data_IF_060236596245
#
_entry.id   IF_060236596245
#
_cell.length_a   1.000
_cell.length_b   1.000
_cell.length_c   1.000
_cell.angle_alpha   90.00
_cell.angle_beta   90.00
_cell.angle_gamma   90.00
#
_symmetry.space_group_name_H-M   'P 1'
#
loop_
_entity.id
_entity.type
_entity.pdbx_description
1 polymer ?
#
# COMPACT_ATOMS: atom_id res chain seq x y z
N UNK A 1 -10.81 16.12 11.75
CA UNK A 1 -11.05 14.66 12.23
C UNK A 1 -10.88 13.77 11.18
N UNK A 2 -10.58 12.89 11.78
CA UNK A 2 -9.47 11.96 10.62
C UNK A 2 -10.92 9.83 10.67
N UNK A 3 -10.38 9.07 9.93
CA UNK A 3 -11.07 7.92 10.13
C UNK A 3 -9.83 7.46 11.10
N UNK A 4 -10.33 6.99 12.36
CA UNK A 4 -9.66 6.35 13.12
C UNK A 4 -10.08 5.01 13.50
N UNK A 5 -9.43 3.57 13.63
CA UNK A 5 -9.81 2.63 13.92
C UNK A 5 -8.57 2.44 15.25
N UNK A 6 -9.07 2.20 16.22
CA UNK A 6 -8.54 1.66 17.61
C UNK A 6 -9.07 0.25 18.39
N UNK A 7 -7.96 -0.22 18.38
CA UNK A 7 -7.65 -1.77 19.12
C UNK A 7 -8.79 -2.84 18.43
N UNK A 8 -8.79 -2.67 17.38
CA UNK A 8 -9.64 -3.63 16.85
C UNK A 8 -8.52 -4.88 16.31
N UNK A 9 -9.93 -5.88 17.47
CA UNK A 9 -9.54 -7.24 17.40
C UNK A 9 -10.52 -8.32 16.35
N UNK A 10 -10.01 -9.47 16.19
CA UNK A 10 -11.14 -10.19 15.20
C UNK A 10 -10.98 -11.55 14.81
N UNK A 11 -10.92 -12.47 15.67
CA UNK A 11 -11.15 -14.45 15.67
C UNK A 11 -11.93 -14.72 14.63
N UNK A 12 -11.91 -16.01 14.29
CA UNK A 12 -12.65 -17.01 13.29
C UNK A 12 -12.36 -18.00 14.11
N UNK A 13 -12.98 -18.31 14.83
CA UNK A 13 -12.51 -19.98 15.34
C UNK A 13 -11.01 -19.61 16.16
N UNK A 14 -10.52 -20.24 15.98
CA UNK A 14 -9.30 -20.41 16.60
C UNK A 14 -8.19 -19.38 16.09
N UNK A 15 -8.62 -18.88 14.56
CA UNK A 15 -7.85 -18.23 13.67
C UNK A 15 -7.99 -16.43 14.72
N UNK A 16 -6.51 -15.73 14.90
CA UNK A 16 -6.98 -14.65 15.29
C UNK A 16 -6.76 -13.66 13.81
N UNK A 17 -7.66 -13.33 12.91
CA UNK A 17 -6.86 -12.71 12.05
C UNK A 17 -6.55 -10.74 12.39
N UNK A 18 -7.13 -10.55 13.63
CA UNK A 18 -6.30 -9.33 13.77
C UNK A 18 -6.38 -9.40 14.99
N UNK A 19 -5.40 -8.65 15.91
CA UNK A 19 -5.07 -8.10 17.11
C UNK A 19 -4.41 -6.93 17.25
N UNK A 20 -5.63 -6.59 18.02
CA UNK A 20 -5.42 -5.19 18.58
C UNK A 20 -4.76 -3.67 17.65
N UNK A 21 -5.34 -4.38 16.53
CA UNK A 21 -5.07 -3.01 15.29
C UNK A 21 -4.97 -2.12 15.54
N UNK A 22 -4.42 -0.60 15.13
CA UNK A 22 -4.62 0.90 15.48
C UNK A 22 -4.29 1.42 14.32
N UNK A 23 -4.95 2.35 13.74
CA UNK A 23 -4.14 3.31 12.86
C UNK A 23 -5.08 4.18 12.61
N UNK A 24 -4.82 5.31 12.14
CA UNK A 24 -5.41 6.65 11.40
C UNK A 24 -5.17 6.95 10.25
N UNK A 25 -6.51 7.73 9.04
CA UNK A 25 -6.12 8.30 8.07
C UNK A 25 -6.83 9.48 8.10
N UNK A 26 -6.05 10.61 7.57
CA UNK A 26 -6.26 12.10 7.83
C UNK A 26 -7.48 12.16 6.45
N UNK A 27 -8.41 13.44 6.40
CA UNK A 27 -9.63 13.45 5.64
C UNK A 27 -8.54 13.68 4.16
N UNK A 28 -8.87 13.59 2.98
CA UNK A 28 -8.49 14.31 1.74
C UNK A 28 -6.79 13.86 1.41
N UNK A 29 -6.92 12.56 1.96
CA UNK A 29 -5.33 11.69 2.07
C UNK A 29 -5.76 10.46 1.54
N UNK A 30 -4.68 10.07 0.71
CA UNK A 30 -4.21 8.44 0.34
C UNK A 30 -3.64 7.95 1.52
N UNK A 31 -3.62 6.77 1.65
CA UNK A 31 -3.51 5.59 3.11
C UNK A 31 -3.01 4.50 2.12
N UNK A 32 -2.48 3.48 2.54
CA UNK A 32 -1.42 2.21 2.46
C UNK A 32 -1.64 1.47 3.33
N UNK A 33 -2.47 0.44 3.21
CA UNK A 33 -2.60 -0.62 4.19
C UNK A 33 -1.59 -1.86 3.81
N UNK A 34 -0.24 -2.02 4.12
CA UNK A 34 0.47 -3.03 3.37
C UNK A 34 0.52 -4.26 4.48
N UNK A 35 1.12 -5.15 3.51
CA UNK A 35 1.02 -6.41 4.14
C UNK A 35 1.04 -7.72 3.15
N UNK A 36 2.05 -8.66 3.60
CA UNK A 36 1.84 -9.64 2.58
C UNK A 36 -0.05 -10.85 2.47
N UNK A 37 0.13 -11.65 1.90
CA UNK A 37 -1.44 -11.96 1.81
C UNK A 37 -1.66 -12.91 3.00
N UNK A 38 -2.84 -12.56 3.73
CA UNK A 38 -3.53 -13.46 4.98
C UNK A 38 -3.04 -12.82 6.36
N UNK A 39 -2.31 -11.17 6.09
CA UNK A 39 -1.94 -10.41 7.26
C UNK A 39 -2.89 -9.78 8.07
N UNK A 40 -4.38 -9.73 7.18
CA UNK A 40 -5.21 -9.26 8.10
C UNK A 40 -5.88 -7.91 7.62
N UNK A 41 -5.51 -7.66 6.17
CA UNK A 41 -6.00 -6.17 5.39
C UNK A 41 -7.07 -6.41 5.33
N UNK A 42 -7.62 -7.48 4.17
CA UNK A 42 -9.13 -7.23 4.01
C UNK A 42 -9.86 -7.50 5.13
N UNK A 43 -9.74 -8.20 6.26
CA UNK A 43 -10.70 -8.35 7.65
C UNK A 43 -10.91 -7.19 8.27
N UNK A 44 -9.31 -5.86 8.01
CA UNK A 44 -9.22 -4.90 8.95
C UNK A 44 -10.13 -3.90 8.10
N UNK A 45 -10.29 -3.74 6.93
CA UNK A 45 -10.80 -3.04 5.35
C UNK A 45 -12.36 -3.05 5.55
N UNK A 46 -13.29 -4.79 5.67
CA UNK A 46 -14.59 -5.00 6.19
C UNK A 46 -14.81 -4.97 7.31
N UNK A 47 -14.45 -3.86 8.68
CA UNK A 47 -14.62 -3.86 9.46
C UNK A 47 -14.65 -2.21 9.65
N UNK A 48 -14.24 -1.57 8.91
CA UNK A 48 -14.26 -0.41 8.58
C UNK A 48 -15.53 0.40 7.99
N UNK A 49 -15.64 -0.93 7.17
CA UNK A 49 -16.78 -0.91 5.84
C UNK A 49 -17.81 -0.79 6.94
N UNK A 50 -17.92 -1.83 8.24
CA UNK A 50 -19.22 -2.27 9.07
C UNK A 50 -19.66 -3.97 8.08
N UNK A 51 -18.89 -3.98 7.30
CA UNK A 51 -19.24 -5.30 6.59
C UNK A 51 -18.91 -6.90 7.77
N UNK A 52 -17.87 -6.51 8.57
CA UNK A 52 -17.28 -7.37 9.48
C UNK A 52 -17.53 -6.69 10.71
N UNK A 53 -18.18 -7.24 11.68
CA UNK A 53 -18.33 -6.66 13.25
C UNK A 53 -16.78 -6.81 13.65
N UNK A 54 -15.41 -6.48 14.91
CA UNK A 54 -14.73 -6.31 15.42
C UNK A 54 -15.62 -7.55 16.79
N UNK A 55 -14.44 -7.78 17.26
CA UNK A 55 -14.73 -8.69 18.72
C UNK A 55 -14.43 -7.77 19.92
N UNK A 56 -13.01 -6.81 19.60
CA UNK A 56 -13.22 -5.69 20.40
C UNK A 56 -12.66 -4.53 19.45
N UNK A 57 -12.39 -3.47 20.24
CA UNK A 57 -12.39 -2.04 19.77
C UNK A 57 -13.45 -1.07 18.77
N UNK A 58 -12.90 -0.19 18.15
CA UNK A 58 -14.00 0.61 17.39
C UNK A 58 -13.29 1.19 16.22
N UNK A 59 -14.25 1.96 15.34
CA UNK A 59 -13.88 2.48 14.27
C UNK A 59 -14.81 3.65 14.23
N UNK A 60 -14.17 4.77 13.82
CA UNK A 60 -14.75 6.36 13.84
C UNK A 60 -14.46 6.96 12.41
N UNK A 61 -15.23 7.93 11.80
CA UNK A 61 -14.92 8.61 10.85
C UNK A 61 -15.74 10.01 11.31
N UNK A 62 -14.78 10.89 11.52
CA UNK A 62 -14.57 12.27 11.88
C UNK A 62 -15.73 12.16 13.16
N UNK A 63 -15.14 11.58 14.47
CA UNK A 63 -16.04 11.38 15.30
C UNK A 63 -16.96 10.69 15.89
N UNK A 64 -17.38 10.21 14.39
CA UNK A 64 -19.07 9.33 14.76
C UNK A 64 -18.51 7.95 14.09
N UNK A 65 -19.15 6.90 14.78
CA UNK A 65 -19.40 5.57 14.70
C UNK A 65 -19.36 5.24 13.35
N UNK A 66 -18.57 4.34 12.76
CA UNK A 66 -18.62 3.65 11.38
C UNK A 66 -20.14 3.01 11.35
N UNK A 67 -20.78 2.30 12.27
CA UNK A 67 -22.08 2.22 13.03
C UNK A 67 -23.32 3.14 12.09
N UNK A 68 -23.03 4.27 12.73
CA UNK A 68 -24.17 5.13 12.97
C UNK A 68 -23.76 5.98 11.60
N UNK A 69 -23.11 5.69 10.06
CA UNK A 69 -22.93 6.29 9.21
C UNK A 69 -23.43 6.05 8.30
N UNK A 70 -23.87 6.70 7.15
CA UNK A 70 -25.26 6.09 6.27
C UNK A 70 -23.60 5.21 5.22
N UNK A 71 -24.31 4.22 4.24
CA UNK A 71 -23.98 3.70 3.30
C UNK A 71 -22.95 4.00 2.19
N UNK A 72 -23.91 5.28 2.17
CA UNK A 72 -23.27 6.24 0.82
C UNK A 72 -22.23 7.07 0.99
N UNK A 73 -21.57 7.47 2.55
CA UNK A 73 -20.26 7.95 3.04
C UNK A 73 -18.75 6.66 2.48
N UNK A 74 -18.98 5.53 2.12
CA UNK A 74 -18.32 4.79 1.85
C UNK A 74 -18.49 3.91 0.36
N UNK A 75 -17.33 4.18 -0.44
CA UNK A 75 -17.07 3.68 -1.60
C UNK A 75 -16.13 2.58 -1.56
N UNK A 76 -16.43 1.32 -1.81
CA UNK A 76 -16.04 0.30 -2.15
C UNK A 76 -15.52 -1.05 -2.83
N UNK A 77 -14.17 -0.85 -3.25
CA UNK A 77 -13.86 -2.26 -4.27
C UNK A 77 -13.34 -3.36 -3.45
N UNK A 78 -13.80 -4.35 -3.94
CA UNK A 78 -13.26 -5.89 -3.87
C UNK A 78 -12.49 -6.03 -4.60
N UNK A 79 -11.25 -7.15 -3.83
CA UNK A 79 -10.36 -7.80 -4.37
C UNK A 79 -11.09 -8.63 -5.72
N UNK A 80 -12.07 -9.36 -4.98
CA UNK A 80 -13.15 -10.40 -6.16
C UNK A 80 -13.64 -9.65 -6.89
N UNK A 81 -13.70 -10.13 -8.09
CA UNK A 81 -15.07 -9.16 -8.97
C UNK A 81 -16.29 -9.18 -8.49
N UNK A 82 -17.23 -8.41 -8.40
CA UNK A 82 -18.59 -8.28 -7.97
C UNK A 82 -19.37 -7.61 -9.02
N UNK A 83 -18.57 -7.74 -10.51
CA UNK A 83 -20.05 -7.19 -11.22
C UNK A 83 -21.12 -8.60 -11.55
N UNK A 84 -22.32 -7.85 -12.19
CA UNK A 84 -22.70 -8.68 -13.15
C UNK A 84 -22.42 -8.95 -14.21
N UNK A 85 -21.86 -10.09 -14.47
CA UNK A 85 -20.97 -10.25 -15.88
C UNK A 85 -22.08 -10.84 -17.21
N UNK A 86 -23.08 -10.71 -17.03
CA UNK A 86 -24.22 -10.94 -18.26
C UNK A 86 -24.77 -9.67 -18.25
N UNK A 87 -25.09 -8.86 -17.53
CA UNK A 87 -25.36 -7.47 -17.78
C UNK A 87 -24.42 -6.54 -18.79
N UNK A 88 -24.89 -5.30 -19.39
CA UNK A 88 -24.14 -4.55 -20.51
C UNK A 88 -23.57 -3.55 -19.24
N UNK A 89 -21.97 -3.06 -19.57
CA UNK A 89 -21.48 -1.94 -18.22
C UNK A 89 -22.23 -0.53 -17.87
N UNK A 90 -23.20 -0.35 -18.74
CA UNK A 90 -24.14 0.76 -18.68
C UNK A 90 -25.45 0.25 -17.81
N UNK A 91 -25.84 -0.79 -18.26
CA UNK A 91 -26.91 -1.48 -16.62
C UNK A 91 -26.26 -1.92 -15.60
N UNK A 92 -25.43 -2.58 -15.71
CA UNK A 92 -24.57 -2.67 -13.97
C UNK A 92 -24.39 -1.67 -13.30
N UNK A 93 -23.35 -0.45 -13.99
CA UNK A 93 -23.07 0.81 -13.30
C UNK A 93 -23.90 1.90 -12.99
N UNK A 94 -25.60 1.70 -13.70
CA UNK A 94 -26.43 2.50 -12.93
C UNK A 94 -27.50 1.61 -12.26
N UNK A 95 -27.31 -0.08 -12.36
CA UNK A 95 -28.15 -0.51 -10.87
C UNK A 95 -26.86 -0.49 -9.93
N UNK A 96 -25.33 -0.07 -9.84
CA UNK A 96 -24.97 0.06 -8.70
C UNK A 96 -25.18 1.38 -7.82
N UNK A 97 -25.52 3.14 -9.15
CA UNK A 97 -25.87 3.78 -9.16
C UNK A 97 -27.08 4.17 -8.09
N UNK A 98 -27.90 3.51 -8.99
CA UNK A 98 -29.09 3.34 -7.89
C UNK A 98 -29.66 3.03 -6.75
N UNK A 99 -28.37 1.64 -6.32
CA UNK A 99 -28.64 1.47 -4.72
C UNK A 99 -28.08 2.45 -3.61
N UNK A 100 -27.58 3.47 -4.11
CA UNK A 100 -26.82 4.65 -3.60
C UNK A 100 -27.96 5.69 -3.54
N UNK A 101 -29.17 5.73 -4.64
CA UNK A 101 -30.01 6.94 -4.91
C UNK A 101 -29.37 8.02 -6.10
N UNK A 102 -29.15 7.57 -6.48
CA UNK A 102 -28.27 8.28 -7.67
C UNK A 102 -29.31 8.32 -8.76
N UNK A 103 -29.80 9.40 -9.46
CA UNK A 103 -30.58 9.34 -10.06
C UNK A 103 -30.39 8.80 -11.29
N UNK A 104 -31.47 8.81 -12.23
CA UNK A 104 -30.63 7.81 -13.48
C UNK A 104 -29.94 8.86 -14.55
N UNK A 105 -30.64 10.06 -15.09
CA UNK A 105 -30.01 10.77 -15.77
C UNK A 105 -28.56 11.24 -15.44
N UNK A 106 -28.57 11.21 -13.88
CA UNK A 106 -27.12 12.05 -13.41
C UNK A 106 -26.21 10.71 -13.24
N UNK A 107 -26.34 9.27 -13.34
CA UNK A 107 -25.92 7.99 -13.26
C UNK A 107 -25.26 7.88 -14.63
N UNK A 108 -25.99 8.20 -15.79
CA UNK A 108 -25.85 8.04 -17.18
C UNK A 108 -24.41 8.84 -17.34
N UNK A 109 -24.44 10.59 -17.12
CA UNK A 109 -23.94 11.30 -17.39
C UNK A 109 -22.45 10.91 -16.91
N UNK A 110 -22.53 10.52 -15.61
CA UNK A 110 -21.40 10.35 -14.48
C UNK A 110 -20.81 8.61 -15.55
N UNK A 111 -21.81 7.77 -15.70
CA UNK A 111 -20.79 6.60 -16.22
C UNK A 111 -19.93 6.96 -17.73
N UNK A 112 -21.01 7.86 -18.47
CA UNK A 112 -20.42 8.24 -19.76
C UNK A 112 -18.87 9.07 -19.74
N UNK A 113 -18.99 10.11 -18.50
CA UNK A 113 -17.29 10.65 -18.52
C UNK A 113 -16.45 9.78 -17.61
N UNK A 114 -16.56 8.74 -16.75
CA UNK A 114 -15.89 7.73 -16.11
C UNK A 114 -15.17 6.91 -17.53
N UNK A 115 -16.30 6.32 -18.41
CA UNK A 115 -15.54 5.77 -19.31
C UNK A 115 -14.93 6.10 -20.34
N UNK A 116 -15.11 7.55 -20.46
CA UNK A 116 -13.88 8.38 -21.37
C UNK A 116 -12.91 8.78 -20.85
N UNK A 117 -12.71 8.80 -19.32
CA UNK A 117 -11.67 9.13 -18.62
C UNK A 117 -11.00 7.60 -18.87
N UNK A 118 -11.15 6.68 -18.85
CA UNK A 118 -10.79 5.20 -18.73
C UNK A 118 -10.33 4.95 -19.70
N UNK A 119 -10.67 5.89 -21.21
CA UNK A 119 -10.04 5.67 -22.70
C UNK A 119 -11.33 4.22 -23.32
N UNK A 120 -12.15 4.06 -22.34
CA UNK A 120 -13.48 2.84 -22.81
C UNK A 120 -14.84 3.39 -23.27
N UNK A 121 -15.04 4.08 -23.69
CA UNK A 121 -16.22 4.83 -24.09
C UNK A 121 -16.85 3.82 -24.76
N UNK A 122 -16.18 2.82 -25.67
CA UNK A 122 -16.84 1.67 -26.64
C UNK A 122 -17.38 0.64 -25.85
N UNK A 123 -17.22 0.36 -24.38
CA UNK A 123 -17.90 -0.48 -24.00
C UNK A 123 -18.74 -0.24 -23.15
N UNK A 124 -19.67 0.63 -23.07
CA UNK A 124 -20.78 1.40 -22.69
C UNK A 124 -21.93 0.15 -22.90
N UNK A 125 -22.27 -0.50 -24.14
CA UNK A 125 -23.13 -1.72 -24.30
C UNK A 125 -22.58 -2.58 -24.81
N UNK A 126 -21.70 -2.98 -24.57
CA UNK A 126 -21.02 -4.40 -24.07
C UNK A 126 -21.16 -5.24 -22.70
N UNK A 127 -21.16 -6.68 -23.10
CA UNK A 127 -21.54 -7.09 -21.62
C UNK A 127 -19.88 -7.49 -20.80
N UNK A 128 -20.42 -7.17 -19.55
CA UNK A 128 -19.14 -7.12 -18.64
C UNK A 128 -18.23 -8.46 -18.79
N UNK A 129 -18.59 -9.79 -19.33
CA UNK A 129 -18.54 -11.03 -19.73
C UNK A 129 -17.27 -10.69 -20.85
N UNK A 130 -17.22 -9.83 -21.73
CA UNK A 130 -16.95 -9.78 -22.59
C UNK A 130 -15.63 -8.69 -22.73
N UNK A 131 -15.33 -8.12 -21.54
CA UNK A 131 -14.56 -7.23 -20.95
C UNK A 131 -13.00 -7.80 -20.60
N UNK A 132 -11.49 -7.99 -20.67
CA UNK A 132 -10.74 -8.28 -20.08
C UNK A 132 -10.69 -8.21 -18.83
N UNK A 133 -9.71 -8.86 -18.09
CA UNK A 133 -9.63 -8.35 -16.53
C UNK A 133 -9.34 -6.96 -16.28
N UNK A 134 -8.47 -6.86 -16.84
CA UNK A 134 -8.14 -4.92 -16.22
C UNK A 134 -8.84 -4.14 -16.37
N UNK A 135 -10.15 -4.12 -17.74
CA UNK A 135 -11.16 -3.54 -18.30
C UNK A 135 -12.34 -3.70 -17.14
N UNK A 136 -12.89 -4.86 -16.31
CA UNK A 136 -13.72 -5.24 -15.69
C UNK A 136 -13.18 -4.46 -14.76
N UNK A 137 -11.51 -4.85 -13.92
CA UNK A 137 -11.30 -3.26 -12.90
C UNK A 137 -11.68 -2.30 -12.75
N UNK A 138 -11.80 -1.69 -13.94
CA UNK A 138 -11.90 -0.70 -14.29
C UNK A 138 -13.47 -0.07 -14.14
N UNK A 139 -13.86 -0.57 -14.67
CA UNK A 139 -15.80 -0.42 -14.31
C UNK A 139 -16.15 -0.75 -12.71
N UNK A 140 -15.16 -1.66 -12.33
CA UNK A 140 -15.75 -1.93 -10.57
C UNK A 140 -15.32 -0.99 -9.79
N UNK A 141 -14.22 -0.14 -10.49
CA UNK A 141 -13.70 0.81 -9.79
C UNK A 141 -15.16 2.25 -9.76
N UNK A 142 -15.54 2.51 -11.20
CA UNK A 142 -16.58 3.42 -11.59
C UNK A 142 -17.67 2.86 -10.35
N UNK A 143 -17.67 1.65 -10.54
CA UNK A 143 -19.32 1.28 -9.90
C UNK A 143 -18.63 1.80 -8.71
N UNK A 144 -17.32 1.97 -7.35
CA UNK A 144 -17.20 2.12 -6.44
C UNK A 144 -17.90 3.44 -6.05
N UNK A 145 -17.32 4.47 -6.79
CA UNK A 145 -17.38 5.82 -6.97
C UNK A 145 -18.03 7.13 -7.39
N UNK A 146 -19.36 6.37 -8.55
CA UNK A 146 -20.50 6.76 -8.71
C UNK A 146 -21.67 7.77 -7.72
N UNK A 147 -21.72 7.78 -6.48
CA UNK A 147 -22.51 7.80 -5.51
C UNK A 147 -21.70 8.78 -5.13
N UNK A 148 -20.48 9.31 -5.30
CA UNK A 148 -19.69 10.09 -4.99
C UNK A 148 -19.00 9.92 -2.95
N UNK A 149 -18.60 8.85 -2.83
CA UNK A 149 -18.22 8.49 -1.35
C UNK A 149 -17.24 9.34 -0.83
N UNK A 150 -17.84 9.95 0.30
CA UNK A 150 -15.88 10.61 1.07
C UNK A 150 -14.82 9.82 1.19
N UNK A 151 -14.85 8.49 1.69
CA UNK A 151 -13.73 7.61 1.89
C UNK A 151 -14.58 6.21 0.61
N UNK A 152 -12.93 5.86 0.05
CA UNK A 152 -13.07 5.11 -0.81
C UNK A 152 -11.74 3.75 -0.51
N UNK A 153 -12.80 2.91 -0.06
CA UNK A 153 -11.83 1.35 0.64
C UNK A 153 -12.19 0.48 -1.04
N UNK A 154 -10.43 0.24 -1.16
CA UNK A 154 -9.66 -0.46 -2.02
C UNK A 154 -9.09 -1.74 -1.66
N UNK A 155 -9.16 -2.48 -2.13
CA UNK A 155 -8.32 -3.72 -2.03
C UNK A 155 -8.18 -4.22 -3.17
N UNK A 156 -6.52 -4.67 -2.85
CA UNK A 156 -5.53 -4.93 -4.03
C UNK A 156 -6.00 -3.96 -5.75
N UNK A 157 -6.27 -2.75 -5.78
CA UNK A 157 -7.25 -2.36 -6.92
C UNK A 157 -5.79 -2.33 -8.50
N UNK A 158 -4.66 -2.31 -8.28
CA UNK A 158 -3.83 -2.29 -9.48
C UNK A 158 -3.14 -4.17 -9.78
N UNK A 159 -3.77 -4.86 -8.95
CA UNK A 159 -3.40 -6.20 -9.01
C UNK A 159 -3.92 -6.64 -10.59
N UNK A 160 -3.10 -7.27 -11.34
CA UNK A 160 -3.84 -7.53 -12.79
C UNK A 160 -3.82 -6.79 -13.49
N UNK A 161 -3.18 -5.77 -13.52
CA UNK A 161 -3.55 -4.66 -14.75
C UNK A 161 -2.10 -4.73 -15.07
N UNK A 162 -2.25 -3.88 -16.59
CA UNK A 162 -1.11 -3.88 -17.35
C UNK A 162 -0.55 -2.13 -17.20
N UNK A 163 0.71 -1.99 -17.46
CA UNK A 163 1.27 -0.30 -17.03
C UNK A 163 0.46 0.96 -17.31
N UNK A 164 -0.47 0.32 -18.01
CA UNK A 164 -1.20 1.72 -19.44
C UNK A 164 -2.32 1.94 -17.97
N UNK A 165 -3.08 0.65 -17.61
CA UNK A 165 -4.46 0.83 -16.99
C UNK A 165 -4.28 1.36 -15.48
N UNK A 166 -2.62 0.80 -15.02
CA UNK A 166 -1.59 1.25 -13.41
C UNK A 166 -2.27 2.91 -14.09
N UNK A 167 -1.48 3.34 -14.77
CA UNK A 167 -1.13 4.69 -14.68
C UNK A 167 -3.03 5.61 -14.76
N UNK A 168 -3.52 5.21 -15.61
CA UNK A 168 -5.06 5.79 -15.60
C UNK A 168 -5.87 5.66 -14.01
N UNK A 169 -6.04 4.35 -13.32
CA UNK A 169 -6.12 4.43 -12.25
C UNK A 169 -5.34 5.25 -11.07
N UNK A 170 -3.98 5.28 -10.98
CA UNK A 170 -3.36 6.34 -10.22
C UNK A 170 -3.91 7.94 -10.37
N UNK A 171 -4.06 8.01 -12.07
CA UNK A 171 -4.57 9.30 -12.24
C UNK A 171 -5.80 9.41 -11.56
N UNK A 172 -6.99 8.67 -11.74
CA UNK A 172 -7.96 8.55 -10.93
C UNK A 172 -8.24 9.13 -9.23
N UNK A 173 -7.00 8.24 -8.48
CA UNK A 173 -6.93 8.51 -7.32
C UNK A 173 -6.65 9.74 -6.92
N UNK A 174 -5.63 10.20 -7.53
CA UNK A 174 -5.16 11.71 -7.42
C UNK A 174 -6.36 12.63 -7.91
N UNK A 175 -7.14 12.76 -8.43
CA UNK A 175 -8.32 13.25 -8.88
C UNK A 175 -9.03 13.21 -8.05
N UNK A 176 -9.17 11.95 -7.13
CA UNK A 176 -10.37 11.81 -6.11
C UNK A 176 -9.64 12.38 -4.98
N UNK A 177 -8.58 12.67 -4.68
CA UNK A 177 -7.60 12.54 -3.72
C UNK A 177 -7.95 14.69 -3.66
N UNK A 178 -7.50 14.74 -4.83
CA UNK A 178 -7.38 16.68 -5.25
C UNK A 178 -9.30 17.16 -4.36
N UNK A 179 -10.47 16.04 -5.13
CA UNK A 179 -11.41 16.61 -4.50
C UNK A 179 -11.60 16.91 -3.12
N UNK A 180 -11.04 16.51 -2.27
CA UNK A 180 -10.87 15.90 -0.99
C UNK A 180 -11.55 14.83 -0.42
N UNK A 181 -11.27 13.89 -1.14
CA UNK A 181 -11.84 12.20 -0.54
C UNK A 181 -10.58 11.49 -0.03
N UNK A 182 -11.06 10.88 0.97
CA UNK A 182 -10.13 9.97 1.54
C UNK A 182 -10.28 8.64 0.80
N UNK A 183 -8.61 8.56 0.72
CA UNK A 183 -8.77 7.00 -0.40
C UNK A 183 -7.73 6.25 0.68
N UNK A 184 -8.23 4.98 0.73
CA UNK A 184 -7.30 3.64 1.41
C UNK A 184 -7.41 2.29 0.38
N UNK A 185 -6.69 2.01 0.50
CA UNK A 185 -6.35 0.97 -0.34
C UNK A 185 -5.11 -0.01 0.34
N UNK A 186 -5.47 -1.46 -0.26
CA UNK A 186 -4.16 -2.40 0.58
C UNK A 186 -3.50 -3.22 -0.59
N UNK A 187 -2.07 -3.24 -0.69
CA UNK A 187 -1.47 -3.96 -1.63
C UNK A 187 0.20 -4.47 -0.92
N UNK A 188 0.50 -4.89 -1.70
CA UNK A 188 2.17 -5.45 -1.65
C UNK A 188 3.23 -5.03 -2.60
N UNK A 189 2.33 -3.81 -3.48
CA UNK A 189 3.27 -3.34 -4.14
C UNK A 189 3.93 -1.90 -3.60
N UNK A 190 5.26 -1.58 -3.18
CA UNK A 190 5.85 -0.89 -2.44
C UNK A 190 6.15 0.00 -3.28
N UNK A 191 5.91 0.60 -4.79
CA UNK A 191 6.42 1.51 -5.27
C UNK A 191 4.94 2.21 -5.63
N UNK A 192 4.32 1.76 -5.58
CA UNK A 192 2.96 1.76 -5.89
C UNK A 192 2.32 2.81 -4.62
N UNK A 193 2.49 2.27 -3.57
CA UNK A 193 2.43 3.41 -2.12
C UNK A 193 3.41 4.08 -2.06
N UNK A 194 5.20 4.26 -2.29
CA UNK A 194 5.46 5.15 -2.42
C UNK A 194 5.48 6.19 -3.72
N UNK A 195 4.58 6.26 -4.58
CA UNK A 195 4.17 6.88 -5.58
C UNK A 195 3.03 7.80 -5.52
N UNK A 196 2.06 7.07 -4.44
CA UNK A 196 0.41 7.60 -4.23
C UNK A 196 0.38 7.86 -2.68
N UNK A 197 0.78 7.56 -1.61
CA UNK A 197 0.19 7.52 -0.09
C UNK A 197 1.37 8.67 0.43
N UNK A 198 0.13 9.38 1.40
CA UNK A 198 1.02 10.37 2.55
C UNK A 198 1.47 9.72 3.83
N UNK A 199 0.88 8.26 3.84
CA UNK A 199 0.77 7.62 4.94
C UNK A 199 0.17 6.43 4.79
N UNK A 200 0.91 4.93 5.80
CA UNK A 200 0.88 3.95 5.65
C UNK A 200 0.46 2.82 6.80
N UNK A 201 -0.27 2.16 7.27
CA UNK A 201 -0.18 0.82 8.03
C UNK A 201 0.78 -0.12 7.57
N UNK A 202 1.89 -1.12 8.00
CA UNK A 202 2.25 -2.12 7.35
C UNK A 202 1.69 -3.03 8.69
N UNK A 203 1.17 -4.28 7.82
CA UNK A 203 0.42 -5.31 9.19
C UNK A 203 1.02 -6.56 8.46
N UNK A 204 1.42 -6.89 9.87
CA UNK A 204 1.93 -8.43 9.84
C UNK A 204 1.68 -9.46 10.85
N UNK A 205 0.77 -10.70 10.09
CA UNK A 205 0.21 -11.32 11.18
C UNK A 205 -1.19 -10.84 11.88
N UNK A 206 -1.65 -10.06 11.94
CA UNK A 206 -2.99 -9.61 12.12
C UNK A 206 -2.60 -8.50 13.09
N UNK A 207 -1.12 -7.77 13.45
CA UNK A 207 -0.77 -6.42 14.28
C UNK A 207 0.21 -5.54 13.04
N UNK A 208 -0.26 -4.25 13.55
CA UNK A 208 0.36 -2.93 12.83
C UNK A 208 1.34 -3.53 13.44
N UNK A 209 2.72 -3.04 12.56
CA UNK A 209 4.48 -3.67 12.92
C UNK A 209 4.76 -1.88 12.99
N UNK A 210 4.19 -1.34 12.12
CA UNK A 210 4.75 0.41 11.55
C UNK A 210 3.58 1.26 11.35
N UNK A 211 3.10 2.04 11.64
CA UNK A 211 2.45 3.50 11.15
C UNK A 211 2.88 4.64 11.04
N UNK A 212 2.74 5.21 9.97
CA UNK A 212 2.83 6.93 10.40
C UNK A 212 2.54 7.60 8.82
N UNK A 213 3.54 8.62 8.29
CA UNK A 213 3.93 8.80 6.78
C UNK A 213 5.11 8.53 6.84
N UNK A 214 4.71 8.62 5.28
CA UNK A 214 6.33 7.77 4.41
C UNK A 214 7.65 8.14 4.77
N UNK A 215 7.62 9.51 5.20
CA UNK A 215 8.74 10.23 5.72
C UNK A 215 9.39 9.64 7.07
N UNK A 216 7.83 9.56 8.00
CA UNK A 216 8.33 9.27 9.44
C UNK A 216 8.92 7.80 9.53
N UNK A 217 8.63 6.94 8.56
CA UNK A 217 8.61 5.31 8.59
C UNK A 217 9.93 5.14 8.24
N UNK A 218 10.35 5.70 7.35
CA UNK A 218 11.80 5.81 6.56
C UNK A 218 12.28 6.33 7.50
N UNK A 219 12.34 7.10 8.23
CA UNK A 219 13.37 7.81 9.07
C UNK A 219 13.79 6.90 10.47
N UNK A 220 12.16 6.65 10.83
CA UNK A 220 12.41 5.44 12.01
C UNK A 220 13.32 3.88 11.69
N UNK A 221 14.17 4.23 10.39
CA UNK A 221 14.94 2.90 10.40
C UNK A 221 16.45 3.75 10.94
N UNK A 222 16.61 5.05 11.41
CA UNK A 222 17.82 5.33 11.72
C UNK A 222 19.07 5.12 10.96
N UNK A 223 19.07 5.24 9.81
CA UNK A 223 19.87 5.33 8.88
C UNK A 223 19.22 5.40 7.18
N UNK A 224 20.41 6.04 6.40
CA UNK A 224 20.29 6.49 5.23
C UNK A 224 20.75 5.42 4.30
N UNK A 225 21.00 5.83 3.14
CA UNK A 225 21.02 4.97 1.71
C UNK A 225 21.38 6.08 0.98
N UNK A 226 23.32 5.63 0.95
CA UNK A 226 24.07 6.20 -0.38
C UNK A 226 24.32 4.94 -1.44
N UNK A 227 23.51 5.38 -2.74
CA UNK A 227 23.61 5.20 -4.13
C UNK A 227 25.37 5.59 -4.74
N UNK A 228 26.36 4.67 -5.32
CA UNK A 228 27.09 5.12 -5.15
C UNK A 228 28.18 4.33 -6.71
N UNK A 229 28.23 4.64 -7.83
CA UNK A 229 29.06 4.34 -9.43
C UNK A 229 30.15 5.29 -9.31
N UNK A 230 31.20 4.21 -9.18
CA UNK A 230 32.20 4.91 -10.23
C UNK A 230 32.69 4.36 -11.55
N UNK A 231 33.37 4.96 -12.19
CA UNK A 231 34.34 5.08 -13.64
C UNK A 231 34.49 3.41 -13.72
N UNK A 232 33.98 2.69 -14.67
CA UNK A 232 33.92 0.96 -14.42
C UNK A 232 33.48 0.11 -14.07
N UNK A 233 32.56 1.02 -13.05
CA UNK A 233 31.54 0.36 -12.19
C UNK A 233 30.90 -1.10 -12.63
N UNK A 234 30.75 -2.54 -12.07
CA UNK A 234 30.04 -3.51 -12.04
C UNK A 234 29.42 -4.09 -11.26
N UNK A 235 28.29 -5.05 -11.53
CA UNK A 235 27.96 -5.66 -10.37
C UNK A 235 28.65 -6.97 -9.46
N UNK A 236 29.66 -7.05 -10.15
CA UNK A 236 30.38 -7.72 -9.37
C UNK A 236 31.75 -7.70 -8.89
N UNK A 237 32.74 -6.76 -9.50
CA UNK A 237 33.42 -5.94 -8.30
C UNK A 237 33.88 -4.59 -9.10
N UNK A 238 33.85 -3.67 -8.65
CA UNK A 238 34.02 -2.10 -9.22
C UNK A 238 35.12 -1.09 -8.31
N UNK A 239 35.99 -1.27 -7.61
CA UNK A 239 37.10 -0.66 -6.85
C UNK A 239 35.95 -0.32 -5.88
N UNK A 240 34.69 -0.13 -5.42
CA UNK A 240 34.17 0.92 -4.01
C UNK A 240 34.59 0.06 -2.78
N UNK A 241 35.29 -1.57 -3.07
CA UNK A 241 34.99 -1.90 -1.92
C UNK A 241 35.56 -1.09 -0.25
N UNK A 242 36.44 -0.52 -0.50
CA UNK A 242 36.95 0.83 0.59
C UNK A 242 35.78 1.26 1.00
N UNK A 243 34.39 1.97 0.31
CA UNK A 243 33.34 2.23 0.85
C UNK A 243 32.94 1.58 2.34
N UNK A 244 33.34 0.40 2.15
CA UNK A 244 32.66 -0.29 3.46
C UNK A 244 33.83 -0.61 4.67
N UNK A 245 35.09 0.17 4.69
CA UNK A 245 35.86 0.39 5.42
C UNK A 245 35.75 1.67 6.31
N UNK A 246 34.75 2.74 5.68
CA UNK A 246 34.62 3.42 6.75
C UNK A 246 33.51 3.32 7.81
N UNK A 247 33.60 3.54 8.88
CA UNK A 247 32.69 3.34 10.09
C UNK A 247 31.07 3.79 9.94
N UNK A 248 30.47 2.78 10.20
CA UNK A 248 28.92 3.03 10.04
C UNK A 248 28.53 3.10 8.76
N UNK A 249 29.52 2.71 7.69
CA UNK A 249 28.71 2.02 6.39
C UNK A 249 28.83 0.85 5.95
N UNK A 250 27.79 0.39 5.44
CA UNK A 250 27.45 -1.26 5.30
C UNK A 250 27.09 -0.99 3.75
N UNK A 251 27.21 -2.18 2.96
CA UNK A 251 27.08 -2.68 1.65
C UNK A 251 25.49 -3.17 2.22
N UNK A 252 24.29 -2.99 1.06
CA UNK A 252 23.30 -3.31 1.74
C UNK A 252 23.01 -3.99 -0.19
N UNK A 253 23.36 -3.77 -1.22
CA UNK A 253 22.70 -4.13 -2.84
C UNK A 253 23.91 -3.80 -3.53
N UNK A 254 23.97 -4.54 -4.48
CA UNK A 254 25.02 -4.68 -5.42
C UNK A 254 24.29 -4.47 -6.61
N UNK A 255 24.08 -3.10 -7.24
CA UNK A 255 23.47 -3.28 -8.62
C UNK A 255 24.23 -3.05 -9.69
N UNK A 256 23.89 -3.41 -11.07
CA UNK A 256 24.31 -2.57 -12.48
C UNK A 256 24.87 -1.48 -12.43
N UNK A 257 24.53 -0.64 -11.85
CA UNK A 257 24.07 0.73 -12.37
C UNK A 257 24.91 1.67 -11.19
N UNK A 258 24.86 1.04 -10.10
CA UNK A 258 25.34 1.32 -8.60
C UNK A 258 24.82 0.62 -7.14
N UNK A 259 26.42 0.35 -6.40
CA UNK A 259 26.12 -0.38 -5.23
C UNK A 259 24.68 0.78 -4.43
N UNK A 260 24.32 0.15 -3.63
CA UNK A 260 23.68 0.46 -2.47
C UNK A 260 24.31 0.73 -0.65
N UNK A 261 24.62 1.15 -0.48
CA UNK A 261 25.49 1.62 1.11
C UNK A 261 24.28 2.03 2.30
N UNK A 262 24.41 1.21 3.23
CA UNK A 262 23.30 1.93 4.43
C UNK A 262 24.17 2.55 5.60
N UNK A 263 24.30 4.00 5.92
CA UNK A 263 25.27 4.49 6.45
C UNK A 263 24.06 4.91 7.76
N UNK A 264 25.01 4.54 8.98
CA UNK A 264 24.01 5.16 10.04
C UNK A 264 24.04 6.73 10.16
N UNK A 265 23.20 7.00 11.53
CA UNK A 265 22.62 8.56 11.41
C UNK A 265 24.08 9.03 12.15
N UNK A 266 25.03 8.50 12.45
CA UNK A 266 26.29 8.94 13.21
C UNK A 266 27.39 9.39 12.18
N UNK A 267 27.47 8.87 10.91
CA UNK A 267 28.28 8.78 9.85
C UNK A 267 27.68 10.11 8.67
N UNK A 268 28.22 11.10 8.56
CA UNK A 268 27.74 11.70 7.60
C UNK A 268 28.01 11.04 6.23
N UNK A 269 27.17 11.04 5.21
CA UNK A 269 27.09 10.22 3.59
C UNK A 269 27.85 10.96 2.72
N UNK A 270 27.80 12.38 3.33
CA UNK A 270 28.76 13.35 2.43
C UNK A 270 30.86 12.26 2.63
N UNK A 271 30.73 11.69 3.55
CA UNK A 271 32.29 11.28 3.62
C UNK A 271 32.21 9.99 2.76
N UNK A 272 31.65 9.30 2.19
CA UNK A 272 31.84 8.29 1.19
C UNK A 272 32.01 9.01 -0.30
N UNK A 273 31.04 10.51 -1.01
CA UNK A 273 31.90 10.98 -1.81
C UNK A 273 32.91 12.10 -1.81
N UNK A 274 33.70 12.40 -0.57
CA UNK A 274 34.95 13.08 -0.12
C UNK A 274 36.06 12.10 -0.43
N UNK A 275 35.72 10.73 -0.06
CA UNK A 275 36.91 10.00 -0.06
C UNK A 275 36.76 9.22 -1.35
N UNK A 276 36.03 8.99 -2.18
CA UNK A 276 36.05 8.64 -3.31
C UNK A 276 36.59 9.55 -4.35
N UNK A 277 36.38 11.02 -3.84
CA UNK A 277 37.40 11.90 -4.57
C UNK A 277 38.54 12.09 -4.21
N UNK A 278 38.86 11.63 -3.01
CA UNK A 278 40.16 11.78 -2.85
C UNK A 278 41.07 10.75 -2.75
N UNK A 279 40.34 9.48 -3.17
CA UNK A 279 41.02 8.22 -4.47
C UNK A 279 41.57 8.58 -5.81
N UNK A 280 40.93 9.78 -6.05
CA UNK A 280 40.81 9.95 -7.32
C UNK A 280 40.04 9.30 -8.58
N UNK A 281 38.84 8.75 -8.06
CA UNK A 281 37.55 8.18 -8.32
C UNK A 281 37.02 9.42 -8.88
N UNK A 282 36.26 8.58 -10.50
CA UNK A 282 35.63 9.89 -11.16
C UNK A 282 33.98 8.86 -10.74
N UNK A 283 33.83 9.58 -10.15
CA UNK A 283 31.95 9.39 -9.56
C UNK A 283 31.05 9.66 -10.36
N UNK A 284 30.64 8.58 -11.02
CA UNK A 284 29.09 8.43 -12.22
C UNK A 284 27.83 8.42 -11.53
N UNK A 285 27.82 8.18 -9.95
CA UNK A 285 26.44 8.62 -9.16
C UNK A 285 26.91 8.38 -8.35
N UNK A 286 26.20 9.32 -7.47
CA UNK A 286 26.36 9.36 -6.21
C UNK A 286 24.59 10.18 -5.37
N UNK A 287 24.06 9.43 -5.23
CA UNK A 287 22.82 9.83 -4.31
C UNK A 287 22.63 9.42 -2.66
N UNK A 288 22.17 10.06 -2.03
CA UNK A 288 21.47 10.29 -0.79
C UNK A 288 20.45 9.80 -0.61
N UNK A 289 19.87 9.09 -0.24
CA UNK A 289 18.15 8.85 -0.26
C UNK A 289 17.91 8.05 1.19
N UNK A 290 16.59 8.04 1.60
CA UNK A 290 15.92 7.75 2.77
C UNK A 290 16.09 6.06 2.34
N UNK A 291 15.68 5.17 3.13
CA UNK A 291 15.49 3.60 2.88
C UNK A 291 14.47 3.29 2.02
N UNK A 292 14.21 2.87 1.19
CA UNK A 292 12.88 1.73 0.36
C UNK A 292 12.12 1.73 1.62
N UNK A 293 10.50 1.07 1.19
CA UNK A 293 9.77 1.10 1.91
C UNK A 293 9.35 -0.49 1.64
N UNK A 294 10.48 -1.22 1.02
CA UNK A 294 10.64 -2.79 1.03
C UNK A 294 11.93 -2.98 1.75
N UNK A 295 12.60 -1.91 2.15
CA UNK A 295 13.71 -2.13 3.08
C UNK A 295 12.96 -2.26 4.73
N UNK A 296 12.46 -0.95 4.82
CA UNK A 296 11.25 -0.88 5.97
C UNK A 296 10.75 -2.11 6.22
N UNK A 297 9.73 -2.86 4.90
CA UNK A 297 9.00 -3.97 5.22
C UNK A 297 9.99 -5.28 5.69
N UNK A 298 10.82 -5.47 5.11
CA UNK A 298 11.86 -6.30 5.30
C UNK A 298 12.54 -6.46 6.87
N UNK A 299 13.19 -5.29 7.21
CA UNK A 299 13.41 -4.94 8.26
C UNK A 299 11.94 -4.95 9.73
N UNK A 300 11.34 -4.49 9.33
CA UNK A 300 9.67 -5.64 10.61
C UNK A 300 9.39 -6.72 10.30
N UNK A 301 8.99 -7.22 9.26
CA UNK A 301 8.32 -8.47 9.32
C UNK A 301 9.95 -9.51 9.09
N UNK A 302 10.65 -9.32 8.62
CA UNK A 302 11.99 -9.93 8.64
C UNK A 302 12.62 -10.32 9.83
N UNK A 303 12.56 -9.40 10.95
CA UNK A 303 13.00 -9.81 12.06
C UNK A 303 11.79 -10.19 13.13
N UNK A 304 10.66 -10.16 13.19
CA UNK A 304 9.71 -11.05 13.75
C UNK A 304 9.95 -12.43 13.67
N UNK A 305 10.09 -12.55 12.16
CA UNK A 305 10.52 -14.12 11.62
C UNK A 305 11.78 -14.93 12.55
N UNK A 306 12.87 -13.93 12.22
CA UNK A 306 13.71 -14.46 13.24
C UNK A 306 13.60 -14.40 14.81
N UNK A 307 13.12 -13.72 15.54
CA UNK A 307 12.64 -13.60 16.90
C UNK A 307 11.80 -14.82 17.59
N UNK A 308 10.84 -15.21 16.78
CA UNK A 308 9.90 -16.19 16.54
C UNK A 308 10.25 -17.38 16.76
N UNK A 309 11.28 -17.58 15.61
CA UNK A 309 11.86 -19.06 15.62
C UNK A 309 13.18 -18.94 16.81
N UNK A 310 13.60 -18.14 17.30
CA UNK A 310 14.47 -18.31 18.34
C UNK A 310 13.56 -18.53 19.50
N UNK A 311 12.49 -17.90 19.75
CA UNK A 311 10.87 -18.04 21.09
C UNK A 311 10.69 -19.40 20.81
N UNK A 312 10.34 -19.69 19.55
CA UNK A 312 9.98 -21.70 19.56
C UNK A 312 11.46 -22.49 19.94
N UNK A 313 12.58 -21.88 19.91
CA UNK A 313 13.67 -22.94 19.86
C UNK A 313 14.12 -22.76 21.52
N UNK A 314 13.60 -21.79 22.18
CA UNK A 314 13.89 -21.82 23.76
C UNK A 314 13.07 -22.50 24.50
N UNK A 315 11.40 -22.55 23.55
CA UNK A 315 10.80 -23.21 24.63
C UNK A 315 10.37 -24.84 24.32
N UNK A 316 11.25 -25.59 23.59
CA UNK A 316 11.24 -26.70 23.64
C UNK A 316 11.44 -27.47 24.53
N UNK A 317 10.68 -28.28 25.66
CA UNK A 317 10.95 -29.22 26.84
C UNK A 317 12.22 -30.12 25.98
N UNK A 318 13.45 -29.72 27.47
CA UNK A 318 14.40 -30.59 26.83
C UNK A 318 14.22 -32.24 27.19
N UNK A 319 14.17 -33.05 26.42
CA UNK A 319 13.97 -34.00 26.45
C UNK A 319 15.47 -35.05 27.25
N UNK A 320 14.75 -35.30 28.06
CA UNK A 320 15.72 -36.33 29.24
C UNK A 320 15.59 -37.45 28.57
N UNK A 321 16.74 -38.12 28.94
CA UNK A 321 17.47 -39.30 28.07
C UNK A 321 16.57 -40.11 29.04
N UNK A 322 15.50 -41.31 28.46
CA UNK A 322 15.19 -42.50 28.91
C UNK A 322 15.93 -43.68 28.82
#
# INVERSE_FOLDING_TARGET
>A
MSLVVESITKRFGSVVALDDVSFSVEPGRIFGLLGANGAGKTTAMRIVLDILRPDAGSVTWQGRSNLDLPRRTWGYLPEERGLYTRMTVMDVLRFFAALYGVPPATATALVDEWLDRFRVPDYRDRKVEELSKGNQQKIQFIAAILHDPDVLIMDEPFTGLDPVNVGLLKEAFLAMRDRGKTLIFSTHQMETVEELCESIAIVDRGRVVVSGTLRDVRRAMGRQVVRLAVDGHTADGDGTGWVTEIPGVRLTRRGQDFHEYAVDTQTDPARILQAALARGERVTHFEIADPSLEEVFIEHVGRRAVDEEHHHLADAPAGGPS
#
